data_IF_190195235091
#
_entry.id   IF_190195235091
#
_cell.length_a   1.000
_cell.length_b   1.000
_cell.length_c   1.000
_cell.angle_alpha   90.00
_cell.angle_beta   90.00
_cell.angle_gamma   90.00
#
_symmetry.space_group_name_H-M   'P 1'
#
loop_
_entity.id
_entity.type
_entity.pdbx_description
1 polymer ?
#
# COMPACT_ATOMS: atom_id res chain seq x y z
N UNK A 1 -21.18 14.09 10.82
CA UNK A 1 -19.82 13.41 10.61
C UNK A 1 -19.70 12.97 8.98
N UNK A 2 -18.66 13.57 8.50
CA UNK A 2 -18.74 13.65 7.38
C UNK A 2 -18.74 12.95 5.97
N UNK A 3 -19.60 13.05 4.98
CA UNK A 3 -19.35 12.62 4.03
C UNK A 3 -18.06 12.43 3.22
N UNK A 4 -17.41 13.55 3.78
CA UNK A 4 -15.55 14.02 3.17
C UNK A 4 -14.81 12.74 3.47
N UNK A 5 -14.70 12.01 4.69
CA UNK A 5 -13.92 11.27 5.41
C UNK A 5 -14.24 9.90 4.74
N UNK A 6 -15.94 9.41 4.40
CA UNK A 6 -16.09 8.37 3.22
C UNK A 6 -15.45 8.71 1.81
N UNK A 7 -15.50 10.09 1.51
CA UNK A 7 -15.35 9.91 0.16
C UNK A 7 -14.27 10.11 -0.01
N UNK A 8 -12.88 10.38 1.26
CA UNK A 8 -11.49 10.32 1.08
C UNK A 8 -11.24 8.56 1.30
N UNK A 9 -11.67 8.19 2.19
CA UNK A 9 -11.76 6.16 1.74
C UNK A 9 -11.99 6.03 0.67
N UNK A 10 -12.79 5.96 0.20
CA UNK A 10 -13.06 5.43 -1.38
C UNK A 10 -12.28 6.32 -2.40
N UNK A 11 -12.16 7.50 -2.84
CA UNK A 11 -11.08 8.05 -3.34
C UNK A 11 -9.52 7.52 -3.24
N UNK A 12 -9.26 6.76 -1.82
CA UNK A 12 -8.28 6.32 -1.66
C UNK A 12 -8.20 4.47 -2.78
N UNK A 13 -9.33 4.31 -2.39
CA UNK A 13 -9.34 2.71 -2.80
C UNK A 13 -9.48 2.92 -4.49
N UNK A 14 -10.30 4.18 -4.94
CA UNK A 14 -10.53 3.77 -6.33
C UNK A 14 -8.73 4.21 -7.18
N UNK A 15 -8.21 5.25 -6.07
CA UNK A 15 -6.81 5.60 -6.82
C UNK A 15 -6.19 3.58 -6.84
N UNK A 16 -5.90 2.91 -5.37
CA UNK A 16 -5.48 1.80 -5.50
C UNK A 16 -5.77 1.18 -6.65
N UNK A 17 -6.86 0.88 -6.79
CA UNK A 17 -7.52 -0.03 -7.77
C UNK A 17 -6.90 0.52 -9.24
N UNK A 18 -7.81 1.68 -10.17
CA UNK A 18 -7.07 2.39 -11.17
C UNK A 18 -5.17 2.13 -11.08
N UNK A 19 -4.69 2.45 -10.34
CA UNK A 19 -3.63 2.24 -10.67
C UNK A 19 -2.69 1.08 -10.46
N UNK A 20 -3.46 0.01 -10.02
CA UNK A 20 -3.17 -1.52 -10.38
C UNK A 20 -3.56 -2.26 -11.94
N UNK A 21 -4.66 -1.05 -11.73
CA UNK A 21 -4.64 -1.71 -13.29
C UNK A 21 -4.01 -0.87 -14.59
N UNK A 22 -3.79 0.10 -14.53
CA UNK A 22 -2.59 0.81 -15.60
C UNK A 22 -1.61 0.12 -15.18
N UNK A 23 -1.32 -0.45 -13.88
CA UNK A 23 0.31 -1.32 -13.80
C UNK A 23 -0.11 -2.52 -14.59
N UNK A 24 -1.18 -3.58 -14.98
CA UNK A 24 -1.36 -4.85 -15.78
C UNK A 24 -1.46 -3.91 -17.00
N UNK A 25 -2.09 -3.33 -17.40
CA UNK A 25 -2.11 -2.78 -19.09
C UNK A 25 -0.15 -2.26 -19.41
N UNK A 26 0.44 -1.18 -18.65
CA UNK A 26 1.55 -1.19 -19.37
C UNK A 26 2.46 -2.50 -19.12
N UNK A 27 2.10 -3.45 -18.03
CA UNK A 27 2.92 -4.95 -18.15
C UNK A 27 2.52 -5.79 -19.55
N UNK A 28 1.46 -5.91 -20.06
CA UNK A 28 1.26 -6.41 -20.92
C UNK A 28 1.67 -5.53 -22.03
N UNK A 29 1.48 -4.65 -22.42
CA UNK A 29 2.47 -4.16 -23.22
C UNK A 29 3.77 -3.56 -23.39
N UNK A 30 4.85 -3.53 -22.28
CA UNK A 30 6.03 -3.58 -22.17
C UNK A 30 6.11 -5.07 -23.01
N UNK A 31 5.42 -6.03 -21.96
CA UNK A 31 5.83 -7.39 -22.47
C UNK A 31 5.83 -7.83 -23.88
N UNK A 32 5.01 -7.40 -24.85
CA UNK A 32 4.49 -7.36 -26.16
C UNK A 32 5.89 -6.67 -27.14
N UNK A 33 6.23 -5.33 -26.03
CA UNK A 33 6.91 -4.72 -26.60
C UNK A 33 8.46 -4.85 -26.76
N UNK A 34 8.83 -5.38 -25.83
CA UNK A 34 10.14 -5.86 -25.49
C UNK A 34 10.59 -7.20 -25.19
N UNK A 35 11.42 -7.47 -25.71
CA UNK A 35 12.34 -8.96 -25.31
C UNK A 35 12.55 -9.30 -24.04
N UNK A 36 13.02 -8.14 -23.71
CA UNK A 36 13.73 -8.46 -21.67
C UNK A 36 12.75 -6.89 -21.01
N UNK A 37 11.86 -7.39 -20.13
CA UNK A 37 10.14 -6.39 -19.89
C UNK A 37 10.09 -6.38 -18.57
N UNK A 38 11.10 -7.59 -17.11
CA UNK A 38 11.24 -7.93 -16.13
C UNK A 38 11.17 -6.79 -15.46
N UNK A 39 11.85 -6.01 -14.92
CA UNK A 39 12.46 -4.56 -14.71
C UNK A 39 10.97 -3.79 -14.67
N UNK A 40 9.97 -4.15 -15.29
CA UNK A 40 8.55 -3.66 -14.93
C UNK A 40 8.03 -4.04 -14.00
N UNK A 41 8.21 -5.11 -13.60
CA UNK A 41 7.62 -5.81 -12.17
C UNK A 41 7.71 -4.66 -10.89
N UNK A 42 8.96 -4.35 -10.91
CA UNK A 42 9.08 -3.12 -9.53
C UNK A 42 8.72 -1.74 -10.00
N UNK A 43 7.74 -1.47 -11.04
CA UNK A 43 6.82 -0.10 -11.33
C UNK A 43 5.63 -0.10 -10.34
N UNK A 44 5.00 -0.88 -10.09
CA UNK A 44 3.60 -0.97 -9.54
C UNK A 44 3.31 0.05 -8.54
N UNK A 45 3.93 -0.14 -7.36
CA UNK A 45 3.95 1.28 -6.65
C UNK A 45 3.64 2.56 -7.16
N UNK A 46 4.47 2.60 -8.40
CA UNK A 46 4.68 3.86 -8.48
C UNK A 46 3.17 4.48 -9.36
N UNK A 47 3.05 3.59 -9.83
CA UNK A 47 1.42 3.78 -10.50
C UNK A 47 0.02 3.61 -9.80
N UNK A 48 0.20 2.65 -8.22
CA UNK A 48 -0.70 3.21 -7.26
C UNK A 48 -0.41 4.83 -6.84
N UNK A 49 0.34 5.14 -6.38
CA UNK A 49 1.34 6.03 -5.41
C UNK A 49 0.64 7.42 -6.79
N UNK A 50 0.47 7.49 -7.81
CA UNK A 50 0.36 8.25 -9.09
C UNK A 50 -1.24 8.59 -8.69
N UNK A 51 -2.04 7.37 -9.01
CA UNK A 51 -3.76 7.13 -9.43
C UNK A 51 -4.15 7.91 -7.76
N UNK A 52 -3.52 7.03 -6.70
CA UNK A 52 -3.89 7.49 -5.40
C UNK A 52 -3.72 9.29 -5.08
N UNK A 53 -2.76 10.00 -5.78
CA UNK A 53 -2.59 11.58 -5.63
C UNK A 53 -3.57 12.05 -6.60
N UNK A 54 -3.87 11.20 -7.83
CA UNK A 54 -5.19 12.06 -8.94
C UNK A 54 -6.54 11.58 -8.11
N UNK A 55 -6.39 10.95 -7.83
CA UNK A 55 -8.11 10.55 -6.60
C UNK A 55 -8.18 11.55 -5.68
N UNK A 56 -7.12 11.41 -4.75
CA UNK A 56 -7.00 12.12 -3.70
C UNK A 56 -6.99 14.11 -3.93
N UNK A 57 -6.41 14.38 -4.61
CA UNK A 57 -6.18 15.63 -5.10
C UNK A 57 -6.98 17.13 -4.29
N UNK A 58 -8.37 16.75 -4.05
CA UNK A 58 -9.47 17.43 -4.07
C UNK A 58 -9.06 17.38 -1.68
N UNK A 59 -8.68 16.43 -1.42
CA UNK A 59 -8.93 16.02 -0.30
C UNK A 59 -7.48 16.29 0.82
N UNK A 60 -6.27 15.65 0.52
CA UNK A 60 -4.79 15.65 0.84
C UNK A 60 -3.64 16.55 -0.52
N UNK A 61 -2.99 16.66 0.19
CA UNK A 61 -1.70 17.48 -0.67
C UNK A 61 -0.48 15.90 -0.53
N UNK A 62 0.64 15.79 -1.42
CA UNK A 62 1.39 15.18 -1.76
C UNK A 62 2.63 15.38 -1.90
N UNK A 63 3.91 14.85 -1.43
CA UNK A 63 4.88 15.06 -1.74
C UNK A 63 5.78 14.26 -2.07
N UNK A 64 6.41 14.03 -2.89
CA UNK A 64 7.60 13.44 -3.48
C UNK A 64 8.73 13.26 -2.29
N UNK A 65 9.15 12.34 -1.72
CA UNK A 65 10.06 12.16 -1.08
C UNK A 65 11.05 10.67 -1.21
N UNK A 66 12.07 11.08 -1.21
CA UNK A 66 13.03 9.67 -0.84
C UNK A 66 13.31 8.72 -0.09
N UNK A 67 13.43 7.48 -0.57
CA UNK A 67 13.47 6.58 0.89
C UNK A 67 15.02 5.73 0.70
N UNK A 68 15.19 5.99 0.11
CA UNK A 68 17.23 5.61 -0.68
C UNK A 68 17.75 6.40 -2.11
N UNK A 69 18.72 5.95 -2.80
CA UNK A 69 19.46 6.78 -3.07
C UNK A 69 18.45 6.61 -4.79
N UNK A 70 17.82 5.40 -4.86
CA UNK A 70 16.82 5.28 -6.46
C UNK A 70 15.31 5.16 -6.09
N UNK A 71 15.27 5.32 -4.97
CA UNK A 71 13.54 4.88 -4.58
C UNK A 71 13.22 6.10 -4.08
N UNK A 72 11.28 6.88 -4.21
CA UNK A 72 11.02 7.64 -4.05
C UNK A 72 9.72 7.61 -4.25
N UNK A 73 8.82 7.92 -2.86
CA UNK A 73 7.85 7.72 -2.78
C UNK A 73 6.59 8.85 -2.82
N UNK A 74 5.06 8.90 -2.40
CA UNK A 74 4.53 9.60 -1.91
C UNK A 74 3.95 10.31 -0.34
N UNK A 75 4.64 11.52 0.21
CA UNK A 75 3.88 11.28 1.35
C UNK A 75 2.44 11.67 1.39
N UNK A 76 1.12 11.57 1.46
CA UNK A 76 0.01 12.36 1.64
C UNK A 76 0.15 13.18 2.97
N UNK A 77 -0.54 13.97 3.17
CA UNK A 77 -0.71 15.21 4.31
C UNK A 77 -1.76 15.74 4.47
N UNK A 78 -2.74 16.04 5.66
CA UNK A 78 -3.64 16.84 5.52
C UNK A 78 -3.50 18.42 5.35
N UNK A 79 -5.18 18.95 4.78
CA UNK A 79 -4.75 19.92 4.26
C UNK A 79 -5.31 20.95 5.38
N UNK A 80 -4.92 22.06 5.03
CA UNK A 80 -5.68 23.43 5.86
C UNK A 80 -7.27 23.68 5.19
N UNK A 81 -7.26 23.27 4.20
CA UNK A 81 -8.97 23.56 3.57
C UNK A 81 -9.80 22.84 4.15
N UNK A 82 -10.19 21.73 5.16
CA UNK A 82 -10.53 20.85 5.42
C UNK A 82 -10.63 20.83 6.75
N UNK A 83 -11.98 21.15 7.72
CA UNK A 83 -11.68 21.10 9.17
C UNK A 83 -11.55 19.68 9.60
N UNK A 84 -11.59 18.64 8.95
CA UNK A 84 -11.65 17.61 9.27
C UNK A 84 -10.68 16.52 9.75
N UNK A 85 -10.51 15.84 10.70
CA UNK A 85 -9.00 15.60 11.07
C UNK A 85 -8.59 14.52 10.09
N UNK A 86 -7.46 14.65 9.25
CA UNK A 86 -6.74 13.79 7.96
C UNK A 86 -5.19 13.13 8.84
N UNK A 87 -4.84 12.36 8.57
CA UNK A 87 -3.87 11.77 9.00
C UNK A 87 -2.70 12.22 7.91
N UNK A 88 -1.34 11.88 8.22
CA UNK A 88 -0.54 11.52 7.14
C UNK A 88 -0.92 10.44 6.81
N UNK A 89 -0.01 9.87 5.55
CA UNK A 89 -0.34 8.36 5.01
C UNK A 89 0.68 8.20 4.01
N UNK A 90 0.96 6.76 3.58
CA UNK A 90 2.05 6.01 2.58
C UNK A 90 0.60 5.02 2.49
N UNK A 91 1.05 4.74 1.00
CA UNK A 91 0.69 3.28 0.39
C UNK A 91 1.53 2.80 0.08
N UNK A 92 1.74 1.08 0.67
CA UNK A 92 2.75 0.56 0.55
C UNK A 92 2.37 -1.08 0.06
N UNK A 93 3.16 -2.12 -0.64
CA UNK A 93 2.89 -3.30 -1.38
C UNK A 93 2.83 -4.03 0.68
N UNK A 94 1.16 -4.52 0.73
CA UNK A 94 1.22 -5.73 1.48
C UNK A 94 2.21 -6.97 1.96
N UNK A 95 3.13 -7.17 0.67
CA UNK A 95 3.66 -8.17 0.47
C UNK A 95 5.52 -8.18 1.37
N UNK A 96 5.76 -6.96 1.22
CA UNK A 96 6.70 -6.35 2.05
C UNK A 96 6.34 -5.52 3.15
N UNK A 97 5.12 -5.40 3.91
CA UNK A 97 5.17 -4.83 5.03
C UNK A 97 5.03 -6.22 6.14
N UNK A 98 5.32 -5.87 7.12
CA UNK A 98 5.73 -6.08 8.29
C UNK A 98 4.81 -5.84 8.99
N UNK A 99 3.81 -6.09 9.78
CA UNK A 99 2.76 -5.83 11.24
C UNK A 99 3.91 -5.68 12.33
N UNK A 100 4.86 -6.37 12.42
CA UNK A 100 5.17 -6.43 13.73
C UNK A 100 6.44 -5.84 13.74
N UNK A 101 7.23 -5.26 12.63
CA UNK A 101 8.73 -4.61 12.54
C UNK A 101 8.05 -3.53 11.26
N UNK A 102 6.93 -2.28 11.11
CA UNK A 102 7.29 -2.15 10.23
C UNK A 102 8.17 -0.41 9.69
N UNK A 103 8.87 -0.82 10.41
CA UNK A 103 10.14 0.17 10.11
C UNK A 103 11.31 -0.76 8.91
N UNK A 104 11.00 -2.43 8.78
CA UNK A 104 11.87 -2.93 8.21
C UNK A 104 10.98 -3.77 7.01
N UNK A 105 10.03 -3.82 7.28
CA UNK A 105 8.95 -4.85 6.57
C UNK A 105 9.42 -5.90 6.37
N UNK A 106 9.21 -7.13 4.89
CA UNK A 106 9.45 -8.49 4.84
C UNK A 106 10.90 -8.31 4.01
N UNK A 107 11.70 -9.57 4.24
CA UNK A 107 12.86 -9.71 2.95
C UNK A 107 11.67 -10.62 2.25
N UNK A 108 12.03 -10.34 0.87
CA UNK A 108 11.49 -11.79 0.10
C UNK A 108 12.38 -13.08 -0.31
N UNK A 109 13.60 -12.95 0.52
CA UNK A 109 14.64 -13.80 0.25
C UNK A 109 14.82 -14.63 2.21
N UNK A 110 14.30 -16.18 1.57
CA UNK A 110 14.62 -17.31 2.32
C UNK A 110 15.82 -17.22 3.32
N UNK A 111 17.04 -16.78 2.93
CA UNK A 111 18.51 -17.07 3.55
C UNK A 111 19.02 -15.66 3.96
N UNK A 112 18.26 -14.74 4.30
CA UNK A 112 19.21 -13.48 4.50
C UNK A 112 18.40 -13.15 6.28
N UNK A 113 19.20 -12.41 6.61
CA UNK A 113 18.95 -11.85 8.34
C UNK A 113 18.10 -11.16 8.27
N UNK A 114 17.96 -10.47 8.84
CA UNK A 114 16.55 -9.32 9.08
C UNK A 114 16.98 -8.27 8.04
N UNK A 115 15.48 -7.56 7.13
CA UNK A 115 16.16 -6.16 6.46
C UNK A 115 16.78 -5.45 7.22
N UNK A 116 17.42 -4.17 6.81
CA UNK A 116 17.91 -3.12 7.36
C UNK A 116 16.35 -2.42 7.68
N UNK A 117 17.00 -1.31 8.92
CA UNK A 117 15.83 -0.29 8.94
C UNK A 117 15.75 0.13 7.38
N UNK A 118 14.66 0.98 7.59
CA UNK A 118 13.94 2.15 6.70
C UNK A 118 13.96 3.44 7.29
N UNK A 119 14.59 4.51 7.57
CA UNK A 119 14.94 5.26 8.39
C UNK A 119 13.61 6.62 7.98
N UNK A 120 13.13 6.87 6.89
CA UNK A 120 12.47 7.50 6.06
C UNK A 120 11.02 6.86 6.89
N UNK A 121 10.92 5.38 7.07
CA UNK A 121 9.43 4.83 7.83
C UNK A 121 9.54 5.27 9.43
N UNK A 122 11.06 5.11 9.92
CA UNK A 122 11.11 5.58 11.31
C UNK A 122 10.92 7.11 11.89
N UNK A 123 11.17 7.60 11.23
CA UNK A 123 10.49 9.18 10.85
C UNK A 123 9.56 9.37 10.92
N UNK A 124 8.46 8.66 10.14
CA UNK A 124 7.18 9.27 9.82
C UNK A 124 6.32 8.37 11.11
N UNK A 125 7.07 7.08 11.48
CA UNK A 125 6.42 6.93 12.93
C UNK A 125 6.38 7.15 13.96
N UNK A 126 7.52 7.66 14.11
CA UNK A 126 7.49 8.66 14.99
C UNK A 126 6.40 10.27 15.21
N UNK A 127 5.94 10.17 14.28
CA UNK A 127 4.66 11.30 14.10
C UNK A 127 3.50 11.01 15.50
N UNK A 128 3.53 9.59 15.26
CA UNK A 128 2.53 9.05 16.45
C UNK A 128 3.42 9.10 18.01
N UNK A 129 3.87 9.52 18.33
CA UNK A 129 4.56 10.08 19.69
C UNK A 129 3.45 10.41 20.71
N UNK A 130 3.48 9.88 21.60
CA UNK A 130 2.48 10.37 22.51
C UNK A 130 1.34 10.03 22.30
N UNK A 131 0.60 8.76 21.64
CA UNK A 131 -0.09 8.14 21.40
C UNK A 131 -0.30 6.85 22.49
N UNK A 132 -1.48 6.81 23.48
CA UNK A 132 -1.85 5.62 24.28
C UNK A 132 -2.07 3.96 23.15
N UNK A 133 -0.76 3.91 22.84
CA UNK A 133 -1.35 2.12 22.16
C UNK A 133 -2.37 1.20 23.13
N UNK A 134 -1.92 1.21 24.40
CA UNK A 134 -3.17 -0.14 25.05
C UNK A 134 -4.23 0.28 25.15
N UNK A 135 -4.63 1.71 25.37
CA UNK A 135 -6.35 2.13 25.28
C UNK A 135 -6.91 2.32 23.96
N UNK A 136 -5.69 2.40 23.08
CA UNK A 136 -6.30 2.68 21.33
C UNK A 136 -6.20 1.00 21.26
N UNK A 137 -5.85 -0.12 21.29
CA UNK A 137 -5.95 -1.38 21.19
C UNK A 137 -6.73 -1.87 22.12
N UNK A 138 -7.29 -1.66 23.33
CA UNK A 138 -8.23 -1.81 23.94
C UNK A 138 -9.85 -1.49 23.09
N UNK A 139 -9.64 -0.31 22.75
CA UNK A 139 -11.01 0.57 21.94
C UNK A 139 -11.23 -0.48 21.07
N UNK A 140 -10.59 -0.66 19.91
CA UNK A 140 -10.32 -1.31 18.82
C UNK A 140 -10.92 -2.49 19.10
N UNK A 141 -10.55 -3.40 20.08
CA UNK A 141 -10.98 -4.93 20.51
C UNK A 141 -12.84 -4.74 20.63
N UNK A 142 -12.81 -3.73 21.64
CA UNK A 142 -14.07 -3.39 22.43
C UNK A 142 -15.17 -3.44 20.96
N UNK A 143 -15.15 -2.54 20.01
CA UNK A 143 -15.59 -1.72 19.00
C UNK A 143 -15.56 -3.20 18.09
N UNK A 144 -14.78 -4.07 17.34
CA UNK A 144 -14.54 -4.87 16.32
C UNK A 144 -16.18 -5.65 17.00
N UNK A 145 -16.91 -5.84 17.67
CA UNK A 145 -18.11 -6.66 18.55
C UNK A 145 -19.17 -5.65 18.23
N UNK A 146 -19.25 -4.27 17.60
CA UNK A 146 -20.34 -3.65 17.05
C UNK A 146 -19.79 -2.57 16.67
N UNK A 147 -20.14 -2.46 15.39
CA UNK A 147 -19.84 -1.93 13.51
C UNK A 147 -18.62 -1.34 13.93
N UNK A 148 -17.68 -1.18 12.81
CA UNK A 148 -16.53 -0.84 12.17
C UNK A 148 -16.68 1.00 12.24
N UNK A 149 -17.94 1.22 11.55
CA UNK A 149 -18.05 2.63 10.80
C UNK A 149 -18.40 3.81 11.82
N UNK A 150 -18.64 3.10 13.05
CA UNK A 150 -18.76 4.24 14.48
C UNK A 150 -17.44 4.13 14.97
N UNK A 151 -16.38 3.53 14.61
CA UNK A 151 -15.03 3.57 15.17
C UNK A 151 -14.18 4.90 14.73
N UNK A 152 -14.48 5.37 13.45
CA UNK A 152 -13.73 6.77 12.92
C UNK A 152 -14.38 7.89 13.70
N UNK A 153 -15.21 7.78 14.07
CA UNK A 153 -15.90 8.85 15.11
C UNK A 153 -16.26 8.58 16.84
N UNK A 154 -15.78 7.73 17.06
CA UNK A 154 -16.15 7.78 18.51
C UNK A 154 -14.35 7.91 19.02
N UNK A 155 -13.28 7.85 18.37
CA UNK A 155 -11.95 7.58 19.11
C UNK A 155 -11.50 9.28 18.87
N UNK A 156 -12.00 9.83 17.95
CA UNK A 156 -11.71 11.65 17.82
C UNK A 156 -12.22 12.48 18.83
N UNK A 157 -13.33 11.79 19.57
CA UNK A 157 -13.57 11.91 21.29
C UNK A 157 -12.68 11.67 22.33
N UNK A 158 -11.83 10.84 22.19
CA UNK A 158 -11.11 10.49 23.11
C UNK A 158 -9.81 11.00 23.14
N UNK A 159 -8.94 11.99 23.86
CA UNK A 159 -7.54 12.21 24.05
C UNK A 159 -6.42 11.50 23.54
N UNK A 160 -6.52 10.33 23.12
CA UNK A 160 -5.50 9.17 22.59
C UNK A 160 -5.82 9.52 21.45
N UNK A 161 -6.84 9.52 20.23
CA UNK A 161 -6.77 9.61 19.05
C UNK A 161 -6.76 10.84 18.76
N UNK A 162 -6.48 11.71 19.31
CA UNK A 162 -5.69 13.69 18.71
C UNK A 162 -4.13 13.69 18.52
N UNK A 163 -3.82 12.56 18.81
CA UNK A 163 -2.17 12.62 18.89
C UNK A 163 -1.96 11.56 17.66
N UNK A 164 -3.10 10.52 17.14
CA UNK A 164 -2.13 9.77 15.92
C UNK A 164 -2.12 10.49 14.67
N UNK A 165 -1.28 11.19 14.07
CA UNK A 165 -0.49 11.54 12.81
C UNK A 165 -0.24 10.86 11.69
N UNK A 166 0.16 10.00 11.73
CA UNK A 166 0.26 8.93 10.49
C UNK A 166 -0.35 7.38 10.52
N UNK A 167 -0.69 6.83 9.85
CA UNK A 167 -1.24 5.52 9.32
C UNK A 167 -0.55 5.32 8.37
N UNK A 168 -0.61 3.68 7.72
CA UNK A 168 -0.35 2.86 6.55
C UNK A 168 -1.47 2.31 5.81
N UNK A 169 -1.41 2.58 4.40
CA UNK A 169 -2.04 2.08 3.58
C UNK A 169 -1.52 1.23 3.25
N UNK A 170 -1.90 -0.62 3.43
CA UNK A 170 -1.73 -1.65 2.73
C UNK A 170 -2.40 -1.93 1.37
N UNK A 171 -1.83 -2.73 0.26
CA UNK A 171 -2.48 -2.81 -0.90
C UNK A 171 -2.19 -4.80 -0.90
N UNK A 172 -2.37 -5.66 -0.97
CA UNK A 172 -2.86 -6.50 -1.58
C UNK A 172 -2.68 -7.25 -2.51
N UNK A 173 -1.58 -8.01 -3.25
CA UNK A 173 -2.44 -8.86 -4.60
C UNK A 173 -2.17 -10.59 -4.11
N UNK A 174 -3.32 -11.61 -4.61
CA UNK A 174 -3.20 -12.67 -4.59
C UNK A 174 -2.21 -13.42 -4.99
N UNK A 175 -1.08 -14.23 -4.54
CA UNK A 175 -0.16 -14.97 -5.50
C UNK A 175 -0.36 -15.37 -6.57
N UNK A 176 -1.78 -16.27 -6.43
CA UNK A 176 -2.48 -16.99 -7.63
C UNK A 176 -2.72 -16.45 -8.48
N UNK A 177 -3.79 -15.81 -8.33
CA UNK A 177 -4.21 -15.05 -9.30
C UNK A 177 -3.69 -13.29 -9.89
N UNK A 178 -3.14 -12.85 -9.08
CA UNK A 178 -2.87 -11.78 -8.99
C UNK A 178 -3.37 -10.69 -9.28
N UNK A 179 -5.05 -10.59 -8.69
CA UNK A 179 -6.18 -9.88 -8.50
C UNK A 179 -5.84 -9.26 -7.18
N UNK A 180 -6.46 -8.11 -7.33
CA UNK A 180 -6.29 -7.48 -5.80
C UNK A 180 -6.90 -8.34 -4.58
N UNK A 181 -6.28 -8.33 -3.56
CA UNK A 181 -7.06 -9.09 -2.39
C UNK A 181 -7.55 -8.77 -1.23
N UNK A 182 -6.74 -7.32 -1.11
CA UNK A 182 -7.01 -6.63 0.59
C UNK A 182 -6.11 -5.64 0.37
N UNK A 183 -7.11 -4.54 0.68
CA UNK A 183 -6.68 -2.76 1.22
C UNK A 183 -6.76 -2.99 2.51
N UNK A 184 -5.99 -2.68 3.63
CA UNK A 184 -5.91 -2.18 4.77
C UNK A 184 -5.67 -1.22 5.48
N UNK A 185 -5.82 -0.23 6.65
CA UNK A 185 -5.06 0.75 7.08
C UNK A 185 -4.58 0.05 8.57
N UNK A 186 -3.03 0.98 9.08
CA UNK A 186 -2.64 0.66 10.05
C UNK A 186 -2.00 1.90 10.55
N UNK A 187 -2.06 1.55 12.01
CA UNK A 187 -1.65 2.87 12.72
C UNK A 187 -0.28 1.63 13.36
N UNK A 188 0.93 2.62 12.86
CA UNK A 188 2.45 2.10 13.44
C UNK A 188 2.65 3.05 14.90
N UNK A 189 3.39 1.81 16.19
CA UNK A 189 3.19 2.37 17.21
C UNK A 189 4.76 2.40 16.93
N UNK A 190 5.14 3.86 17.48
CA UNK A 190 6.68 4.27 17.48
C UNK A 190 7.63 3.62 18.26
N UNK A 191 7.44 2.90 19.69
CA UNK A 191 8.11 2.12 20.62
C UNK A 191 8.15 0.54 20.62
N UNK A 192 7.12 0.12 19.41
CA UNK A 192 7.89 -1.29 19.16
C UNK A 192 8.02 -1.53 17.94
N UNK A 193 7.75 -0.61 16.91
CA UNK A 193 7.66 -0.61 15.86
C UNK A 193 6.51 -1.61 15.27
N UNK A 194 5.77 -2.34 15.79
CA UNK A 194 4.85 -2.97 15.78
C UNK A 194 3.62 -1.77 14.87
N UNK A 195 2.39 -2.45 14.11
CA UNK A 195 1.22 -1.91 13.99
C UNK A 195 0.08 -2.42 14.48
N UNK A 196 -1.10 -1.83 14.52
CA UNK A 196 -2.13 -2.05 14.83
C UNK A 196 -3.32 -2.01 14.08
N UNK A 197 -4.27 -2.58 13.41
CA UNK A 197 -5.22 -2.97 11.99
C UNK A 197 -6.57 -1.56 12.52
N UNK A 198 -6.34 -0.38 12.14
CA UNK A 198 -7.51 0.52 12.29
C UNK A 198 -8.78 0.01 11.04
N UNK A 199 -8.66 -0.42 9.69
CA UNK A 199 -9.77 -0.23 9.41
C UNK A 199 -8.96 -1.58 8.04
N UNK A 200 -10.30 -2.14 7.51
CA UNK A 200 -10.33 -3.08 6.50
C UNK A 200 -11.23 -2.62 5.58
N UNK A 201 -10.57 -2.42 4.15
CA UNK A 201 -11.65 -1.46 3.14
C UNK A 201 -11.36 -2.57 2.01
N UNK A 202 -11.34 -3.45 2.41
CA UNK A 202 -11.42 -4.82 1.39
C UNK A 202 -12.91 -4.90 0.78
N UNK A 203 -14.30 -4.34 1.28
CA UNK A 203 -15.37 -4.51 1.34
C UNK A 203 -15.54 -3.56 0.09
N UNK A 204 -15.25 -2.04 0.49
CA UNK A 204 -15.25 -1.19 -0.94
C UNK A 204 -14.06 -1.24 -1.87
N UNK A 205 -13.25 -2.19 -1.81
CA UNK A 205 -12.11 -2.32 -3.08
C UNK A 205 -13.62 -3.04 -3.58
N UNK A 206 -13.47 -4.64 -3.35
CA UNK A 206 -14.74 -5.18 -4.04
C UNK A 206 -15.84 -4.23 -4.84
N UNK A 207 -16.55 -3.64 -4.05
CA UNK A 207 -17.35 -2.92 -4.62
C UNK A 207 -17.29 -2.31 -5.66
N UNK A 208 -15.91 -1.23 -5.48
CA UNK A 208 -15.05 -0.35 -6.73
C UNK A 208 -14.69 -1.17 -8.17
N UNK A 209 -14.78 -2.50 -7.68
CA UNK A 209 -14.38 -3.21 -8.84
C UNK A 209 -15.35 -3.92 -9.37
N UNK A 210 -16.30 -4.13 -8.89
CA UNK A 210 -17.48 -4.99 -9.45
C UNK A 210 -18.85 -3.94 -9.90
N UNK A 211 -18.57 -2.45 -9.52
CA UNK A 211 -19.87 -2.05 -9.77
C UNK A 211 -19.86 -1.17 -11.03
N UNK A 212 -17.82 -0.92 -11.27
CA UNK A 212 -17.43 0.49 -12.75
C UNK A 212 -16.54 -0.82 -13.58
N UNK A 213 -17.08 -0.90 -14.57
CA UNK A 213 -16.05 -2.12 -15.59
C UNK A 213 -14.76 -1.47 -15.81
N UNK A 214 -14.39 0.06 -15.45
CA UNK A 214 -13.36 0.81 -15.55
C UNK A 214 -12.71 0.36 -14.59
N UNK A 215 -12.58 -0.36 -13.49
CA UNK A 215 -11.87 -1.04 -12.54
C UNK A 215 -11.60 -2.48 -12.44
N UNK A 216 -12.18 -3.02 -13.53
CA UNK A 216 -12.57 -4.75 -13.65
C UNK A 216 -10.76 -4.64 -14.95
N UNK A 217 -10.27 -5.83 -14.82
CA UNK A 217 -9.31 -6.49 -15.36
C UNK A 217 -9.75 -7.95 -15.53
N UNK A 218 -9.60 -8.41 -16.21
CA UNK A 218 -10.02 -10.00 -16.93
C UNK A 218 -9.11 -10.67 -16.84
N UNK A 219 -8.97 -11.67 -16.64
CA UNK A 219 -7.81 -12.72 -16.71
C UNK A 219 -6.92 -12.80 -17.42
N UNK A 220 -7.21 -12.78 -18.83
CA UNK A 220 -6.61 -12.72 -19.59
C UNK A 220 -5.19 -11.43 -19.74
N UNK A 221 -5.65 -10.15 -19.27
CA UNK A 221 -4.99 -9.17 -19.18
C UNK A 221 -3.69 -9.64 -17.73
N UNK A 222 -4.08 -10.40 -16.83
CA UNK A 222 -3.04 -10.65 -15.69
C UNK A 222 -2.08 -11.79 -15.89
N UNK A 223 -2.90 -12.82 -17.06
CA UNK A 223 -1.12 -13.49 -17.35
C UNK A 223 0.01 -13.41 -17.46
N UNK A 224 0.53 -12.01 -18.00
CA UNK A 224 1.95 -12.21 -18.14
C UNK A 224 2.53 -11.69 -16.86
N UNK A 225 1.60 -11.25 -15.51
CA UNK A 225 1.83 -11.07 -14.12
C UNK A 225 2.34 -12.07 -13.47
N UNK A 226 1.74 -13.77 -14.35
CA UNK A 226 2.04 -14.99 -13.21
C UNK A 226 3.48 -15.50 -13.87
N UNK A 227 4.42 -14.63 -14.76
CA UNK A 227 5.26 -14.74 -15.21
C UNK A 227 6.17 -14.08 -14.59
N UNK A 228 5.95 -13.46 -13.59
CA UNK A 228 6.82 -12.59 -12.32
C UNK A 228 7.12 -13.46 -11.51
N UNK A 229 9.24 -13.25 -11.45
CA UNK A 229 10.10 -13.73 -10.39
C UNK A 229 9.21 -13.28 -9.17
N UNK A 230 8.46 -13.58 -8.12
CA UNK A 230 8.00 -12.94 -6.87
C UNK A 230 8.78 -12.63 -5.85
N UNK A 231 10.01 -13.28 -6.23
CA UNK A 231 11.06 -13.95 -4.85
C UNK A 231 12.16 -12.87 -4.89
N UNK A 232 12.08 -11.98 -5.63
CA UNK A 232 14.00 -10.93 -5.74
C UNK A 232 13.30 -9.60 -5.53
N UNK A 233 13.75 -9.39 -4.09
CA UNK A 233 13.84 -7.79 -3.93
C UNK A 233 15.55 -7.74 -4.52
N UNK A 234 15.46 -6.45 -5.27
CA UNK A 234 16.59 -6.06 -5.49
C UNK A 234 18.04 -6.81 -4.85
N UNK A 235 18.36 -7.25 -5.52
CA UNK A 235 19.47 -8.22 -5.14
C UNK A 235 20.79 -7.88 -5.90
N UNK A 236 22.04 -7.56 -5.28
CA UNK A 236 22.98 -7.10 -5.86
C UNK A 236 23.41 -8.08 -7.09
N UNK A 237 23.52 -7.41 -8.48
CA UNK A 237 23.46 -8.23 -9.65
C UNK A 237 25.23 -8.82 -9.63
N UNK A 238 25.93 -8.63 -8.44
CA UNK A 238 27.57 -9.19 -8.85
C UNK A 238 26.86 -10.45 -7.86
N UNK A 239 25.58 -11.16 -7.40
CA UNK A 239 25.89 -12.21 -6.52
C UNK A 239 25.44 -13.26 -7.26
N UNK A 240 24.82 -12.89 -9.33
CA UNK A 240 24.10 -13.45 -9.92
C UNK A 240 24.99 -14.43 -10.59
N UNK A 241 25.19 -15.59 -11.24
CA UNK A 241 25.60 -16.12 -12.35
C UNK A 241 24.92 -15.22 -13.77
N UNK A 242 24.66 -15.79 -14.89
CA UNK A 242 23.75 -16.31 -16.20
C UNK A 242 22.98 -17.30 -16.08
N UNK A 243 21.89 -17.47 -16.20
CA UNK A 243 20.99 -18.27 -16.13
C UNK A 243 20.37 -18.17 -18.05
N UNK A 244 20.41 -19.01 -18.89
CA UNK A 244 20.15 -19.49 -19.88
C UNK A 244 18.80 -19.47 -20.06
N UNK A 245 18.14 -19.05 -20.25
CA UNK A 245 16.09 -18.87 -20.64
C UNK A 245 16.15 -19.69 -22.03
N UNK A 246 15.41 -20.64 -22.37
CA UNK A 246 15.23 -21.11 -23.48
C UNK A 246 13.88 -19.97 -24.17
N UNK A 247 13.88 -19.35 -25.17
CA UNK A 247 13.19 -18.53 -25.91
C UNK A 247 12.26 -19.48 -26.93
N UNK A 248 11.01 -19.93 -26.61
CA UNK A 248 10.38 -20.59 -27.68
C UNK A 248 10.13 -19.79 -28.77
N UNK A 249 9.96 -20.50 -29.80
CA UNK A 249 9.74 -19.84 -31.04
C UNK A 249 8.18 -19.06 -31.65
N UNK A 250 7.38 -19.33 -29.83
CA UNK A 250 5.59 -18.85 -29.69
C UNK A 250 6.28 -17.52 -29.51
N UNK A 251 7.10 -17.24 -28.88
CA UNK A 251 7.34 -15.89 -27.97
C UNK A 251 8.58 -15.11 -29.16
N UNK A 252 8.84 -15.05 -30.12
CA UNK A 252 9.46 -14.18 -31.08
C UNK A 252 8.42 -13.35 -32.29
#
# INVERSE_FOLDING_TARGET
MSQFNHQLKLSIVKGIVAGYKEYVEVRNDTHKKLKVSNGYAFTKANYIDHHVALHTENFVENTRRSAGPSWKFLLFSPTDKHHEKIFHFVVVSGRTFNKDKVNKGRRLIHNGGEPPEKKYLTELIELNRGVDFEKLNQSLHVNHQLNADKMLFDMINNDSSDKIKFIMITYDVDHQSKMLKEIKVWIPNPMTYSAIEFLNLTEEMNDVIKNDEHYQINEEEIEVLKQDREDVEWIDTEVFGFEIEEIKESDL
#
